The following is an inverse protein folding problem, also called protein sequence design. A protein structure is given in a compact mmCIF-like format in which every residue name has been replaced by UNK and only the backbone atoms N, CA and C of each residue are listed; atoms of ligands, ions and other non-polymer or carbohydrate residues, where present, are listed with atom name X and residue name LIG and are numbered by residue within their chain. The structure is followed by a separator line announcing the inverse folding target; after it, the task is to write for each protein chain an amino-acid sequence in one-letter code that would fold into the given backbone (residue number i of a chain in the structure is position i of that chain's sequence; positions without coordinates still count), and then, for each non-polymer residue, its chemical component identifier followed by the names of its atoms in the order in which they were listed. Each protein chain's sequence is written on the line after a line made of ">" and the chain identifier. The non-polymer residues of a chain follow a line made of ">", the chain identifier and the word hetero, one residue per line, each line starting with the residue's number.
data_IF_613585972668
#
_entry.id   IF_613585972668
#
_cell.length_a   1.000
_cell.length_b   1.000
_cell.length_c   1.000
_cell.angle_alpha   90.00
_cell.angle_beta   90.00
_cell.angle_gamma   90.00
#
_symmetry.space_group_name_H-M   'P 1'
#
loop_
_entity.id
_entity.type
_entity.pdbx_description
1 polymer ?
#
# COMPACT_ATOMS: atom_id res chain seq x y z
N UNK A 1 -15.92 -14.27 -6.51
CA UNK A 1 -16.62 -12.91 -5.70
C UNK A 1 -17.52 -13.19 -4.93
N UNK A 2 -17.33 -12.35 -3.83
CA UNK A 2 -18.36 -12.56 -2.40
C UNK A 2 -18.92 -11.12 -3.15
N UNK A 3 -20.33 -11.16 -2.54
CA UNK A 3 -21.36 -10.44 -2.60
C UNK A 3 -21.48 -9.59 -0.98
N UNK A 4 -21.46 -8.07 -1.35
CA UNK A 4 -21.33 -7.36 0.11
C UNK A 4 -23.08 -6.62 -0.24
N UNK A 5 -24.03 -6.80 -1.44
CA UNK A 5 -25.31 -5.70 -1.62
C UNK A 5 -25.53 -5.87 0.17
N UNK A 6 -26.15 -7.10 0.50
CA UNK A 6 -26.91 -7.65 1.51
C UNK A 6 -26.24 -7.58 2.80
N UNK A 7 -24.95 -7.29 3.28
CA UNK A 7 -24.17 -6.63 4.21
C UNK A 7 -25.36 -5.72 5.36
N UNK A 8 -25.04 -6.09 6.32
CA UNK A 8 -25.39 -5.17 7.49
C UNK A 8 -24.45 -3.80 7.31
N UNK A 9 -24.63 -2.82 6.98
CA UNK A 9 -24.18 -1.11 7.19
C UNK A 9 -24.32 -0.84 8.33
N UNK A 10 -22.78 -0.25 9.11
CA UNK A 10 -22.38 0.38 10.62
C UNK A 10 -22.56 1.84 10.06
N UNK A 11 -22.44 2.19 11.29
CA UNK A 11 -21.48 3.99 10.84
C UNK A 11 -20.36 3.97 10.99
N UNK A 12 -19.92 4.50 9.51
CA UNK A 12 -18.45 4.18 9.07
C UNK A 12 -17.77 5.75 10.68
N UNK A 13 -16.84 5.01 11.10
CA UNK A 13 -16.04 5.59 12.39
C UNK A 13 -14.55 6.30 11.01
N UNK A 14 -14.41 5.56 10.21
CA UNK A 14 -13.06 5.70 9.57
C UNK A 14 -12.92 7.63 8.49
N UNK A 15 -12.14 8.43 8.57
CA UNK A 15 -12.09 9.30 7.62
C UNK A 15 -11.30 9.07 6.96
N UNK A 16 -11.57 10.01 5.89
CA UNK A 16 -10.52 10.09 4.42
C UNK A 16 -11.36 10.70 3.08
N UNK A 17 -11.08 10.64 1.80
CA UNK A 17 -11.85 11.69 0.62
C UNK A 17 -12.59 10.43 0.30
N UNK A 18 -11.88 9.09 0.35
CA UNK A 18 -12.50 7.94 -0.53
C UNK A 18 -13.69 7.70 -0.36
N UNK A 19 -14.74 7.27 -1.40
CA UNK A 19 -16.25 6.73 -0.68
C UNK A 19 -15.95 5.18 -0.22
N UNK A 20 -16.29 4.84 0.83
CA UNK A 20 -15.88 3.99 1.85
C UNK A 20 -17.31 3.43 2.74
N UNK A 21 -17.43 2.28 2.84
CA UNK A 21 -18.71 2.20 4.17
C UNK A 21 -18.15 0.88 4.79
N UNK A 22 -18.63 0.82 5.83
CA UNK A 22 -17.97 -0.13 7.05
C UNK A 22 -19.55 -1.05 7.26
N UNK A 23 -19.23 -2.25 6.81
CA UNK A 23 -20.05 -3.64 6.73
C UNK A 23 -19.84 -4.55 7.13
N UNK A 24 -20.77 -5.24 8.53
CA UNK A 24 -20.72 -6.44 8.67
C UNK A 24 -21.12 -7.66 7.55
N UNK A 25 -19.86 -8.55 7.40
CA UNK A 25 -20.14 -9.75 6.63
C UNK A 25 -19.61 -10.94 7.32
N UNK A 26 -20.50 -11.91 7.79
CA UNK A 26 -20.06 -13.09 8.34
C UNK A 26 -19.21 -12.61 10.01
N UNK A 27 -19.91 -12.13 10.23
CA UNK A 27 -19.63 -11.82 11.91
C UNK A 27 -18.69 -10.76 12.16
N UNK A 28 -17.37 -10.46 10.53
CA UNK A 28 -16.54 -9.53 10.79
C UNK A 28 -16.96 -8.44 9.94
N UNK A 29 -16.35 -7.36 10.74
CA UNK A 29 -16.31 -5.94 9.97
C UNK A 29 -15.19 -5.64 8.88
N UNK A 30 -15.70 -4.81 8.05
CA UNK A 30 -15.04 -4.71 7.08
C UNK A 30 -15.10 -3.17 6.85
N UNK A 31 -14.17 -2.48 6.40
CA UNK A 31 -13.69 -1.48 5.12
C UNK A 31 -13.58 -1.39 3.98
N UNK A 32 -14.90 -1.49 3.59
CA UNK A 32 -15.48 -1.73 2.26
C UNK A 32 -14.86 -0.65 1.37
N UNK A 33 -14.37 -0.30 0.42
CA UNK A 33 -13.75 0.93 -0.60
C UNK A 33 -14.46 0.75 -1.94
N UNK A 34 -14.88 1.74 -2.11
CA UNK A 34 -15.53 1.74 -3.45
C UNK A 34 -14.70 2.61 -4.80
N UNK A 35 -14.69 2.02 -5.73
CA UNK A 35 -14.60 2.81 -7.08
C UNK A 35 -14.68 4.53 -7.29
N UNK A 36 -14.23 5.52 -6.91
CA UNK A 36 -14.25 6.77 -6.76
C UNK A 36 -15.65 7.40 -7.69
N UNK A 37 -16.78 7.89 -7.09
CA UNK A 37 -17.84 8.10 -7.94
C UNK A 37 -17.35 9.27 -8.31
N UNK A 38 -17.32 10.43 -7.43
CA UNK A 38 -17.14 11.97 -7.65
C UNK A 38 -16.49 11.91 -8.07
N UNK A 39 -15.30 11.58 -8.91
CA UNK A 39 -14.51 11.96 -10.11
C UNK A 39 -14.66 11.18 -11.47
N UNK A 40 -16.37 10.27 -11.82
CA UNK A 40 -16.27 9.44 -12.53
C UNK A 40 -16.92 11.16 -13.53
N UNK A 41 -17.04 12.13 -13.03
CA UNK A 41 -17.26 13.26 -13.60
C UNK A 41 -16.14 14.21 -14.64
N UNK A 42 -14.93 13.52 -13.59
CA UNK A 42 -13.45 14.35 -14.23
C UNK A 42 -12.80 12.94 -14.42
N UNK A 43 -13.14 12.50 -15.67
CA UNK A 43 -11.94 11.56 -16.50
C UNK A 43 -10.59 11.49 -16.29
N UNK A 44 -10.09 12.94 -15.99
CA UNK A 44 -8.67 12.53 -15.82
C UNK A 44 -8.42 12.25 -13.93
N UNK A 45 -9.24 12.03 -13.28
CA UNK A 45 -9.19 11.83 -12.08
C UNK A 45 -9.47 10.91 -11.62
N UNK A 46 -10.09 9.76 -12.02
CA UNK A 46 -10.98 8.48 -11.66
C UNK A 46 -10.45 7.62 -11.13
N UNK A 47 -10.24 7.26 -9.87
CA UNK A 47 -9.71 5.73 -9.20
C UNK A 47 -10.60 4.47 -9.36
N UNK A 48 -10.56 4.35 -10.85
CA UNK A 48 -11.62 3.11 -11.21
C UNK A 48 -10.62 1.60 -10.83
N UNK A 49 -9.66 1.58 -10.57
CA UNK A 49 -9.10 0.16 -10.16
C UNK A 49 -8.42 0.44 -8.55
N UNK A 50 -8.63 1.03 -7.75
CA UNK A 50 -8.01 1.63 -6.73
C UNK A 50 -8.45 0.33 -5.76
N UNK A 51 -9.48 -0.30 -6.09
CA UNK A 51 -10.12 -2.07 -5.27
C UNK A 51 -9.46 -3.02 -5.95
N UNK A 52 -9.19 -2.97 -6.80
CA UNK A 52 -7.52 -3.99 -7.49
C UNK A 52 -6.29 -3.56 -6.85
N UNK A 53 -5.86 -2.14 -6.90
CA UNK A 53 -4.72 -2.15 -6.35
C UNK A 53 -4.76 -2.78 -4.99
N UNK A 54 -6.03 -2.19 -4.46
CA UNK A 54 -5.87 -2.55 -2.45
C UNK A 54 -5.45 -3.83 -2.44
N UNK A 55 -6.47 -4.70 -3.01
CA UNK A 55 -6.34 -6.27 -3.02
C UNK A 55 -5.12 -7.01 -3.96
N UNK A 56 -4.40 -6.17 -5.11
CA UNK A 56 -3.48 -6.83 -4.90
C UNK A 56 -2.12 -6.35 -4.51
N UNK A 57 -1.43 -5.07 -3.98
CA UNK A 57 -0.72 -4.75 -3.35
C UNK A 57 -0.87 -5.01 -1.86
N UNK A 58 -1.66 -5.27 -0.95
CA UNK A 58 -1.88 -5.99 -0.04
C UNK A 58 -1.73 -7.49 0.20
N UNK A 59 -1.77 -8.43 -1.00
CA UNK A 59 -1.45 -9.62 -1.08
C UNK A 59 0.15 -9.88 -1.52
N UNK A 60 0.75 -8.97 -2.20
CA UNK A 60 2.26 -9.10 -2.48
C UNK A 60 2.97 -8.90 -1.40
N UNK A 61 2.50 -7.74 -0.23
CA UNK A 61 2.81 -7.62 0.66
C UNK A 61 3.25 -9.31 1.83
N UNK A 62 1.79 -9.50 1.85
CA UNK A 62 1.29 -10.91 2.34
C UNK A 62 2.38 -12.02 1.34
N UNK A 63 2.31 -12.31 0.35
CA UNK A 63 3.07 -12.84 -0.41
C UNK A 63 4.81 -12.98 -0.02
N UNK A 64 5.41 -11.67 0.11
CA UNK A 64 6.84 -11.22 0.80
C UNK A 64 6.56 -11.83 2.42
N UNK A 65 5.90 -11.81 3.04
CA UNK A 65 5.87 -12.19 4.82
C UNK A 65 5.53 -11.47 5.52
N UNK A 66 4.98 -10.17 5.40
CA UNK A 66 4.14 -8.97 6.16
C UNK A 66 2.96 -9.63 6.97
N UNK A 67 3.14 -9.00 8.13
CA UNK A 67 1.65 -9.03 8.28
C UNK A 67 0.48 -7.94 7.54
N UNK A 68 -0.72 -8.33 7.29
CA UNK A 68 -1.18 -7.67 6.12
C UNK A 68 -2.80 -7.24 6.55
N UNK A 69 -3.40 -6.29 6.55
CA UNK A 69 -4.98 -6.03 6.57
C UNK A 69 -5.32 -7.19 5.53
N UNK A 70 -6.17 -8.67 6.01
CA UNK A 70 -6.90 -9.50 5.38
C UNK A 70 -7.94 -8.50 4.26
N UNK A 71 -7.75 -8.65 2.68
CA UNK A 71 -8.77 -8.03 1.89
C UNK A 71 -9.20 -8.71 1.09
N UNK A 72 -10.33 -8.61 0.60
CA UNK A 72 -11.57 -9.51 -0.24
C UNK A 72 -12.14 -8.76 -1.50
N UNK A 73 -11.75 -9.06 -2.97
CA UNK A 73 -12.40 -8.81 -3.81
C UNK A 73 -13.97 -9.45 -3.82
N UNK A 74 -14.79 -8.05 -3.58
CA UNK A 74 -15.89 -8.53 -3.63
C UNK A 74 -16.94 -7.55 -4.53
N UNK A 75 -18.60 -7.96 -4.77
CA UNK A 75 -19.44 -6.81 -5.55
C UNK A 75 -20.06 -6.14 -4.61
N UNK A 76 -21.02 -5.23 -4.85
CA UNK A 76 -21.76 -4.34 -4.61
C UNK A 76 -22.44 -3.83 -5.39
N UNK A 77 -23.87 -3.87 -5.24
CA UNK A 77 -25.04 -3.09 -6.22
C UNK A 77 -25.04 -1.85 -5.76
N UNK A 78 -24.44 -0.88 -6.69
CA UNK A 78 -24.73 0.52 -6.13
C UNK A 78 -25.85 0.98 -6.94
N UNK A 79 -26.81 2.14 -6.54
CA UNK A 79 -27.65 2.69 -7.69
C UNK A 79 -28.58 1.56 -9.04
N UNK A 80 -28.68 0.11 -8.91
CA UNK A 80 -28.93 -0.58 -9.82
C UNK A 80 -27.41 -1.54 -11.01
N UNK A 81 -26.09 -1.06 -10.49
CA UNK A 81 -24.94 -1.53 -11.46
C UNK A 81 -24.45 -1.87 -10.25
N UNK A 82 -23.68 -2.88 -10.54
CA UNK A 82 -22.84 -3.85 -9.51
C UNK A 82 -21.39 -2.96 -9.95
N UNK A 83 -20.65 -3.34 -8.75
CA UNK A 83 -19.54 -2.27 -8.73
C UNK A 83 -18.59 -3.05 -8.07
N UNK A 84 -16.92 -3.31 -8.74
CA UNK A 84 -16.50 -4.18 -8.00
C UNK A 84 -15.60 -3.29 -6.57
N UNK A 85 -15.67 -3.88 -5.55
CA UNK A 85 -15.30 -3.27 -4.58
C UNK A 85 -13.99 -3.91 -3.60
N UNK A 86 -13.32 -3.47 -2.86
CA UNK A 86 -12.42 -4.22 -2.03
C UNK A 86 -12.91 -4.12 -0.27
N UNK A 87 -13.20 -5.19 -0.07
CA UNK A 87 -13.59 -5.40 1.42
C UNK A 87 -11.96 -5.60 2.88
N UNK A 88 -11.32 -4.11 3.18
CA UNK A 88 -10.51 -4.56 4.03
C UNK A 88 -11.20 -4.81 5.72
N UNK A 89 -10.92 -6.01 6.02
CA UNK A 89 -11.21 -6.45 7.38
C UNK A 89 -10.53 -5.64 8.74
N UNK A 90 -11.39 -5.07 9.19
CA UNK A 90 -10.77 -4.66 10.55
C UNK A 90 -10.18 -5.54 11.47
N UNK A 91 -8.88 -4.68 11.55
CA UNK A 91 -7.59 -5.69 12.43
C UNK A 91 -7.92 -5.33 13.74
N UNK A 92 -8.68 -4.52 14.24
CA UNK A 92 -8.60 -3.93 15.44
C UNK A 92 -9.73 -4.34 16.42
N UNK A 93 -9.86 -4.61 17.82
CA UNK A 93 -10.53 -4.69 18.14
C UNK A 93 -10.47 -3.93 20.21
N UNK A 94 -11.40 -4.57 20.57
CA UNK A 94 -11.63 -4.29 22.04
C UNK A 94 -10.06 -3.81 22.81
N UNK A 95 -8.77 -4.15 22.77
CA UNK A 95 -7.56 -4.35 23.46
C UNK A 95 -6.89 -3.76 22.05
N UNK A 96 -6.85 -3.99 21.03
CA UNK A 96 -5.79 -3.50 20.21
C UNK A 96 -6.21 -2.32 19.30
N UNK A 97 -5.44 -0.90 19.22
CA UNK A 97 -6.04 -0.14 18.43
C UNK A 97 -5.18 0.11 18.02
N UNK A 98 -5.54 0.85 16.59
CA UNK A 98 -4.25 0.99 15.69
C UNK A 98 -4.24 2.73 16.09
N UNK A 99 -2.88 2.93 16.10
CA UNK A 99 -2.43 4.26 16.10
C UNK A 99 -1.57 4.78 14.94
N UNK A 100 -2.21 5.65 13.60
CA UNK A 100 -1.43 6.09 12.85
C UNK A 100 0.03 7.01 13.35
N UNK A 101 0.95 6.29 12.51
CA UNK A 101 2.51 7.29 12.78
C UNK A 101 2.26 8.89 12.79
N UNK A 102 1.97 9.53 11.76
CA UNK A 102 1.06 10.78 12.04
C UNK A 102 0.53 11.21 13.26
N UNK A 103 0.07 9.97 14.47
CA UNK A 103 -1.00 10.66 15.75
C UNK A 103 0.21 10.29 16.85
N UNK A 104 1.66 9.21 16.24
CA UNK A 104 2.30 9.22 17.76
C UNK A 104 3.23 10.12 17.54
N UNK A 105 3.94 10.42 15.82
CA UNK A 105 4.30 11.90 15.92
C UNK A 105 4.11 13.35 16.44
N UNK A 106 2.86 13.26 16.03
CA UNK A 106 2.00 14.55 17.02
C UNK A 106 2.16 14.58 18.64
N UNK A 107 1.48 13.31 18.49
CA UNK A 107 1.98 13.57 20.57
C UNK A 107 3.30 13.89 21.21
N UNK A 108 3.99 13.26 19.87
CA UNK A 108 5.47 13.73 20.41
C UNK A 108 6.13 14.86 20.49
N UNK A 109 5.78 15.89 19.36
CA UNK A 109 5.99 17.30 19.16
C UNK A 109 4.44 17.89 18.62
N UNK A 110 3.62 18.73 19.87
CA UNK A 110 2.25 19.12 19.54
C UNK A 110 2.75 20.20 18.60
N UNK A 111 4.02 20.78 18.65
CA UNK A 111 3.98 22.40 17.61
C UNK A 111 4.50 21.83 16.42
N UNK A 112 5.00 20.51 16.26
CA UNK A 112 5.82 20.40 14.80
C UNK A 112 4.93 19.16 14.00
N UNK A 113 4.18 20.00 13.20
CA UNK A 113 3.91 18.85 12.20
C UNK A 113 4.68 18.19 11.58
N UNK A 114 5.01 17.04 11.57
CA UNK A 114 5.82 15.70 10.75
C UNK A 114 5.18 15.65 9.51
N UNK A 115 6.00 16.21 8.50
CA UNK A 115 5.56 16.03 7.29
C UNK A 115 6.25 14.43 6.54
N UNK A 116 6.46 14.12 5.18
CA UNK A 116 6.78 13.56 4.72
C UNK A 116 8.11 13.06 4.45
N UNK A 117 9.36 14.24 4.96
CA UNK A 117 10.52 14.05 5.15
C UNK A 117 11.04 12.89 5.70
N UNK A 118 11.98 12.08 5.19
CA UNK A 118 12.73 10.90 5.62
C UNK A 118 13.37 11.11 6.70
N UNK A 119 14.18 12.04 7.24
CA UNK A 119 15.03 12.90 8.04
C UNK A 119 14.30 12.68 9.28
N UNK A 120 13.07 13.47 8.87
CA UNK A 120 11.74 13.72 10.10
C UNK A 120 11.19 12.01 10.72
N UNK A 121 10.80 11.46 10.25
CA UNK A 121 10.27 10.19 10.18
C UNK A 121 11.18 9.76 11.14
N UNK A 122 12.47 9.51 10.68
CA UNK A 122 14.06 8.86 10.98
C UNK A 122 13.81 9.36 13.06
N UNK A 123 13.94 10.95 12.77
CA UNK A 123 14.27 11.51 13.94
C UNK A 123 13.26 11.08 14.99
N UNK A 124 11.41 10.89 14.70
CA UNK A 124 10.52 10.23 15.35
C UNK A 124 10.54 9.02 15.70
N UNK A 125 10.94 7.91 14.72
CA UNK A 125 11.16 6.68 15.54
C UNK A 125 13.09 6.28 16.06
N UNK A 126 13.50 7.24 16.20
CA UNK A 126 15.04 7.16 16.76
C UNK A 126 14.75 7.93 18.55
N UNK A 127 14.07 8.43 18.84
CA UNK A 127 13.96 9.15 20.00
C UNK A 127 12.36 9.13 20.56
N UNK A 128 11.16 8.35 19.82
CA UNK A 128 9.85 8.09 20.93
C UNK A 128 10.08 6.82 21.58
N UNK A 129 10.31 6.49 22.80
CA UNK A 129 9.86 5.61 23.44
C UNK A 129 8.81 4.59 23.27
N UNK A 130 7.78 5.54 22.92
CA UNK A 130 6.54 4.13 22.57
C UNK A 130 6.47 3.49 21.27
N UNK A 131 7.28 3.92 20.38
CA UNK A 131 7.65 3.31 19.24
C UNK A 131 8.55 1.71 19.45
N UNK A 132 7.98 0.80 18.76
CA UNK A 132 9.07 -0.51 18.94
C UNK A 132 10.67 -0.70 18.03
N UNK A 133 11.31 -1.39 18.80
CA UNK A 133 12.94 -1.16 18.24
C UNK A 133 13.23 -1.45 17.00
N UNK A 134 12.30 -2.35 16.06
CA UNK A 134 12.61 -2.85 14.80
C UNK A 134 12.07 -2.24 13.90
N UNK A 135 11.24 -0.73 14.06
CA UNK A 135 9.87 0.03 13.75
C UNK A 135 11.23 0.81 12.34
N UNK A 136 12.17 1.20 12.53
CA UNK A 136 13.23 1.71 11.49
C UNK A 136 13.49 0.43 10.34
N UNK A 137 13.86 -0.41 10.82
CA UNK A 137 14.00 -2.08 9.95
C UNK A 137 12.41 -2.01 9.01
N UNK A 138 11.74 -2.26 9.70
CA UNK A 138 9.90 -2.40 9.47
C UNK A 138 9.93 -1.36 8.44
N UNK A 139 10.04 -0.07 8.81
CA UNK A 139 9.61 1.09 7.65
C UNK A 139 10.19 0.69 6.28
N UNK A 140 11.58 0.65 5.95
CA UNK A 140 12.67 0.62 5.13
C UNK A 140 12.12 -1.13 4.18
N UNK A 141 11.62 -2.15 5.23
CA UNK A 141 11.50 -2.83 4.36
C UNK A 141 10.00 -3.07 3.36
N UNK A 142 9.41 -1.95 4.34
CA UNK A 142 7.91 -1.53 3.81
C UNK A 142 8.26 -0.99 2.67
N UNK A 143 8.82 0.39 2.41
CA UNK A 143 9.55 1.37 1.53
C UNK A 143 10.15 0.33 0.37
N UNK A 144 10.51 -0.72 0.55
CA UNK A 144 11.14 -1.34 -1.02
C UNK A 144 9.80 -2.48 -1.47
N UNK A 145 8.77 -2.92 -0.71
CA UNK A 145 7.83 -2.94 -1.31
C UNK A 145 6.60 -2.15 -1.75
N UNK A 146 6.63 -1.22 -1.62
CA UNK A 146 5.95 -0.17 -1.60
C UNK A 146 6.73 0.40 -3.17
N UNK A 147 8.26 0.39 -3.44
CA UNK A 147 8.84 0.26 -4.33
C UNK A 147 8.52 -0.36 -5.58
N UNK A 148 8.54 -1.84 -4.83
CA UNK A 148 8.16 -2.65 -6.01
C UNK A 148 6.67 -2.75 -6.61
N UNK A 149 5.00 -2.61 -6.22
CA UNK A 149 3.94 -2.38 -6.38
C UNK A 149 3.88 -0.91 -6.51
N UNK A 150 4.82 0.08 -6.09
CA UNK A 150 4.58 1.87 -6.56
C UNK A 150 3.51 2.86 -6.15
N UNK A 151 3.67 1.95 -4.69
CA UNK A 151 2.50 2.64 -4.11
C UNK A 151 3.01 4.16 -3.88
N UNK A 152 2.37 4.93 -4.75
CA UNK A 152 2.77 6.53 -4.60
C UNK A 152 2.36 7.21 -3.16
N UNK A 153 1.36 6.20 -2.38
CA UNK A 153 0.43 7.75 -1.16
C UNK A 153 0.98 6.71 0.22
N UNK A 154 2.22 6.14 0.35
CA UNK A 154 2.43 5.99 1.82
C UNK A 154 3.36 7.07 2.53
N UNK A 155 1.57 8.03 3.01
CA UNK A 155 2.07 8.94 3.78
C UNK A 155 2.15 8.65 5.63
N UNK A 156 2.32 9.12 6.49
CA UNK A 156 1.99 8.88 7.91
C UNK A 156 0.77 8.56 8.40
N UNK A 157 0.01 8.92 7.84
CA UNK A 157 -1.80 8.19 8.29
C UNK A 157 -1.71 6.81 7.57
N UNK A 158 -0.86 6.07 6.50
CA UNK A 158 -0.84 5.01 6.04
C UNK A 158 -0.10 3.44 6.71
N UNK A 159 0.38 4.03 7.68
CA UNK A 159 0.90 2.51 8.24
C UNK A 159 1.30 3.52 10.14
N UNK A 160 1.77 2.58 10.79
CA UNK A 160 1.78 3.20 12.19
C UNK A 160 1.76 2.12 13.27
N UNK A 161 1.16 1.93 14.19
CA UNK A 161 1.69 0.62 15.58
C UNK A 161 -0.01 0.33 15.67
N UNK A 162 -0.20 -0.86 16.31
CA UNK A 162 -1.21 -1.59 17.04
C UNK A 162 -0.52 -1.94 18.67
N UNK A 163 -1.44 -1.09 19.38
CA UNK A 163 -1.21 -0.81 20.72
C UNK A 163 -2.52 -1.59 21.44
N UNK A 164 -1.96 -2.60 22.33
CA UNK A 164 -2.84 -3.32 23.48
C UNK A 164 -3.18 -2.23 24.18
N UNK A 165 -4.36 -1.73 24.54
CA UNK A 165 -4.57 -0.94 25.61
C UNK A 165 -4.53 -1.54 27.07
N UNK A 166 -4.35 -2.55 27.11
CA UNK A 166 -4.40 -2.94 28.62
C UNK A 166 -2.51 -3.11 28.78
N UNK A 167 -2.24 -3.73 28.22
CA UNK A 167 -0.58 -4.18 28.30
C UNK A 167 0.40 -3.35 27.54
N UNK A 168 0.09 -1.83 26.80
CA UNK A 168 0.74 -0.83 26.42
C UNK A 168 1.64 -1.69 25.76
N UNK A 169 1.78 -2.84 25.17
CA UNK A 169 2.48 -3.26 24.01
C UNK A 169 2.39 -2.28 22.86
N UNK A 170 3.31 -2.32 22.38
CA UNK A 170 3.03 -1.41 21.12
C UNK A 170 4.27 -2.95 19.82
N UNK A 171 3.51 -2.78 18.79
CA UNK A 171 3.76 -3.81 17.54
C UNK A 171 3.56 -2.90 16.16
N UNK A 172 4.41 -3.18 15.33
CA UNK A 172 3.85 -2.40 13.96
C UNK A 172 2.65 -3.03 13.31
N UNK A 173 2.08 -1.96 12.77
CA UNK A 173 0.34 -2.33 12.43
C UNK A 173 0.61 -3.44 11.43
N UNK A 174 -0.38 -3.93 11.03
CA UNK A 174 -0.23 -5.11 9.67
C UNK A 174 -0.53 -3.74 8.73
N UNK A 175 0.14 -4.35 7.47
CA UNK A 175 0.16 -3.17 6.23
C UNK A 175 -1.32 -3.39 5.58
N UNK A 176 -1.51 -1.72 5.63
CA UNK A 176 -2.48 -1.33 4.88
C UNK A 176 -2.85 -0.15 4.19
N UNK A 177 -3.82 0.12 3.38
CA UNK A 177 -4.36 1.50 2.60
C UNK A 177 -2.88 1.05 1.56
N UNK A 178 -3.33 -0.19 0.67
CA UNK A 178 -2.78 -0.15 -0.51
C UNK A 178 -2.77 0.24 -2.29
N UNK A 179 -4.12 0.83 -1.84
CA UNK A 179 -5.07 1.71 -2.86
C UNK A 179 -4.06 2.32 -3.98
N UNK A 180 -3.25 3.10 -4.05
CA UNK A 180 -2.88 4.15 -4.71
C UNK A 180 -1.30 3.50 -5.20
N UNK A 181 -1.38 2.06 -5.59
CA UNK A 181 -0.49 1.20 -6.36
C UNK A 181 -0.73 0.82 -7.80
N UNK A 182 -0.15 0.36 -8.32
CA UNK A 182 -0.31 -0.46 -9.52
C UNK A 182 -0.49 0.33 -10.88
N UNK A 183 -0.63 2.14 -10.52
CA UNK A 183 -1.45 2.69 -11.68
C UNK A 183 -2.81 2.96 -11.59
N UNK A 184 -3.35 3.08 -10.59
CA UNK A 184 -4.98 3.02 -10.37
C UNK A 184 -5.61 3.63 -11.13
N UNK A 185 -5.32 4.85 -11.97
CA UNK A 185 -6.06 5.77 -13.22
C UNK A 185 -5.68 5.65 -14.01
N UNK A 186 -5.16 4.13 -14.48
CA UNK A 186 -4.79 4.05 -16.32
C UNK A 186 -5.81 3.15 -16.23
N UNK A 187 -6.96 3.52 -17.50
CA UNK A 187 -8.11 2.53 -17.96
C UNK A 187 -7.13 1.75 -18.69
N UNK A 188 -8.05 0.13 -18.79
CA UNK A 188 -7.04 -0.71 -20.10
C UNK A 188 -6.84 -0.10 -21.09
N UNK A 189 -8.12 0.76 -21.96
CA UNK A 189 -7.92 0.99 -23.01
C UNK A 189 -7.15 2.40 -23.13
N UNK A 190 -6.27 2.52 -22.27
CA UNK A 190 -5.03 3.26 -22.30
C UNK A 190 -4.12 2.73 -22.27
N UNK A 191 -4.14 1.52 -21.28
CA UNK A 191 -2.93 0.17 -20.89
C UNK A 191 -2.49 -0.40 -22.64
N UNK A 192 -3.67 -0.67 -23.25
CA UNK A 192 -3.61 -1.22 -24.43
C UNK A 192 -2.57 -0.24 -25.67
N UNK A 193 -2.70 1.08 -25.14
CA UNK A 193 -1.62 1.95 -26.41
C UNK A 193 -0.42 2.31 -25.69
N UNK A 194 -0.09 1.63 -24.81
CA UNK A 194 1.02 1.23 -24.23
C UNK A 194 2.03 0.44 -24.68
N UNK A 195 3.32 0.95 -25.58
CA UNK A 195 4.21 -0.34 -25.89
C UNK A 195 5.32 -0.38 -24.71
N UNK A 196 6.56 -1.17 -24.82
CA UNK A 196 7.30 -2.00 -24.16
C UNK A 196 7.65 -0.55 -23.47
N UNK A 197 8.80 0.09 -23.96
CA UNK A 197 9.46 1.24 -23.41
C UNK A 197 8.36 2.34 -22.81
N UNK A 198 7.17 2.67 -22.53
CA UNK A 198 6.35 3.18 -22.41
C UNK A 198 5.83 2.71 -20.93
N UNK A 199 5.37 1.34 -20.74
CA UNK A 199 5.83 0.45 -19.53
C UNK A 199 6.93 0.81 -18.46
N UNK A 200 7.95 0.61 -19.40
CA UNK A 200 9.17 0.62 -18.71
C UNK A 200 9.34 1.86 -17.78
N UNK A 201 8.89 2.55 -18.75
CA UNK A 201 9.31 4.52 -18.25
C UNK A 201 8.23 4.31 -16.57
N UNK A 202 6.79 4.05 -17.09
CA UNK A 202 6.05 4.24 -16.19
C UNK A 202 6.36 3.11 -14.29
N UNK A 203 7.25 2.01 -15.00
CA UNK A 203 7.72 1.91 -13.84
C UNK A 203 8.81 2.16 -13.09
N UNK A 204 9.77 2.78 -13.94
CA UNK A 204 10.70 3.63 -13.19
C UNK A 204 10.54 4.66 -12.70
N UNK A 205 9.53 5.46 -13.31
CA UNK A 205 9.22 6.93 -12.98
C UNK A 205 8.16 6.81 -12.13
N UNK A 206 8.23 6.39 -10.97
CA UNK A 206 7.20 5.82 -10.22
C UNK A 206 7.61 6.69 -8.41
N UNK A 207 6.72 7.76 -7.79
CA UNK A 207 7.40 8.85 -6.95
C UNK A 207 6.71 8.51 -5.49
N UNK A 208 7.59 8.45 -4.75
CA UNK A 208 6.84 7.98 -3.30
C UNK A 208 6.10 9.54 -2.46
N UNK A 209 5.06 9.47 -2.04
CA UNK A 209 4.91 10.31 -0.97
C UNK A 209 6.04 11.01 -0.19
N UNK A 210 7.12 10.37 0.17
CA UNK A 210 8.31 10.91 1.09
C UNK A 210 8.95 11.53 0.10
N UNK A 211 10.05 12.51 0.88
CA UNK A 211 10.66 13.44 0.44
C UNK A 211 12.00 13.10 1.34
N UNK A 212 13.01 13.72 0.43
CA UNK A 212 13.96 14.07 0.87
C UNK A 212 14.76 15.33 -0.21
N UNK A 213 15.10 15.76 0.96
CA UNK A 213 15.58 17.89 0.41
C UNK A 213 14.10 18.78 -0.01
N UNK A 214 13.01 18.49 0.87
CA UNK A 214 11.70 18.82 -0.11
C UNK A 214 11.37 18.45 -1.47
N UNK A 215 11.88 17.15 -1.80
CA UNK A 215 11.70 16.67 -3.22
C UNK A 215 10.89 15.56 -2.66
N UNK A 216 10.02 15.12 -3.61
CA UNK A 216 9.05 13.36 -3.22
C UNK A 216 10.46 12.70 -4.37
N UNK A 217 10.59 12.01 -3.40
CA UNK A 217 11.61 10.34 -3.70
C UNK A 217 11.01 9.80 -4.83
N UNK A 218 11.92 9.17 -6.16
CA UNK A 218 11.55 8.51 -6.99
C UNK A 218 12.30 7.16 -6.21
N UNK A 219 11.15 6.39 -6.19
CA UNK A 219 11.69 5.30 -5.70
C UNK A 219 13.04 4.19 -6.07
N UNK A 220 13.06 4.12 -7.60
CA UNK A 220 14.19 3.41 -8.11
C UNK A 220 15.12 3.75 -8.44
N UNK A 221 15.01 5.36 -8.75
CA UNK A 221 16.51 6.06 -8.33
C UNK A 221 16.98 6.11 -7.10
N UNK A 222 15.98 6.10 -5.89
CA UNK A 222 16.15 6.03 -4.61
C UNK A 222 17.12 5.00 -4.12
N UNK A 223 16.52 3.93 -4.47
CA UNK A 223 17.33 2.27 -4.26
C UNK A 223 18.84 2.55 -5.05
N UNK A 224 19.03 2.80 -6.55
CA UNK A 224 20.04 2.53 -7.02
C UNK A 224 21.10 3.38 -6.51
N UNK A 225 20.53 4.63 -6.20
CA UNK A 225 21.89 5.51 -5.11
C UNK A 225 22.72 4.86 -4.27
N UNK A 226 21.93 3.79 -3.71
CA UNK A 226 22.38 3.03 -2.22
C UNK A 226 23.24 3.97 -1.12
N UNK A 227 22.69 5.39 -0.87
CA UNK A 227 23.13 6.19 -0.20
C UNK A 227 22.85 5.66 1.14
N UNK A 228 21.39 5.47 1.58
CA UNK A 228 20.86 4.83 2.69
C UNK A 228 20.99 3.90 3.39
N UNK A 229 22.35 3.20 4.70
CA UNK A 229 22.31 2.32 4.97
C UNK A 229 21.43 1.14 5.00
N UNK A 230 20.13 2.11 5.86
CA UNK A 230 19.66 1.28 6.33
C UNK A 230 17.96 0.47 5.38
N UNK A 231 18.38 1.69 4.29
CA UNK A 231 17.31 0.78 3.20
C UNK A 231 18.36 -0.71 2.51
N UNK A 232 19.73 -0.15 2.27
CA UNK A 232 20.38 -1.22 1.83
C UNK A 232 20.29 -2.23 2.74
N UNK A 233 20.18 -2.15 4.26
CA UNK A 233 20.04 -3.25 4.88
C UNK A 233 19.07 -4.23 4.80
N UNK A 234 17.85 -3.39 4.50
CA UNK A 234 16.50 -4.13 4.35
C UNK A 234 16.47 -4.31 2.69
N UNK A 235 17.02 -4.08 1.55
CA UNK A 235 17.05 -4.65 0.81
C UNK A 235 17.48 -6.20 0.48
N UNK A 236 18.65 -6.02 1.93
CA UNK A 236 19.57 -7.95 2.04
C UNK A 236 18.64 -8.35 2.72
N UNK A 237 18.29 -8.34 3.39
CA UNK A 237 17.01 -8.96 4.01
C UNK A 237 15.92 -9.45 3.23
N UNK A 238 15.14 -8.62 2.83
CA UNK A 238 14.33 -9.45 2.17
C UNK A 238 13.81 -9.15 0.78
N UNK A 239 14.77 -8.79 -0.20
CA UNK A 239 14.90 -9.95 -1.38
C UNK A 239 15.05 -10.88 -1.45
N UNK A 240 15.09 -11.78 -1.06
CA UNK A 240 15.31 -13.82 -1.22
C UNK A 240 13.59 -13.52 -1.08
N UNK A 241 12.60 -13.14 -0.20
CA UNK A 241 11.33 -12.73 0.22
C UNK A 241 10.08 -13.08 -1.16
N UNK A 242 11.25 -11.86 -1.82
CA UNK A 242 10.08 -11.40 -2.88
C UNK A 242 9.92 -12.54 -3.91
N UNK A 243 9.09 -13.22 -4.21
CA UNK A 243 8.78 -14.13 -4.90
C UNK A 243 8.27 -14.14 -6.15
N UNK A 244 8.88 -13.45 -6.92
CA UNK A 244 8.71 -13.00 -8.22
C UNK A 244 7.46 -14.03 -8.86
N UNK A 245 7.49 -15.14 -9.14
CA UNK A 245 7.14 -16.05 -9.64
C UNK A 245 5.62 -16.32 -8.92
N UNK A 246 5.44 -16.42 -7.77
CA UNK A 246 4.15 -16.42 -6.72
C UNK A 246 3.35 -14.92 -7.01
N UNK A 247 4.09 -13.82 -7.19
CA UNK A 247 3.40 -12.68 -7.18
C UNK A 247 2.31 -12.90 -8.58
N UNK A 248 3.79 -13.30 -9.94
CA UNK A 248 3.02 -13.54 -11.01
C UNK A 248 1.52 -14.06 -11.11
N UNK A 249 1.90 -15.57 -10.89
CA UNK A 249 0.89 -16.24 -10.37
C UNK A 249 -0.67 -16.16 -9.83
N UNK A 250 -0.04 -15.33 -8.86
CA UNK A 250 -1.16 -14.78 -7.94
C UNK A 250 -1.95 -14.06 -8.89
N UNK A 251 -1.19 -12.78 -9.47
CA UNK A 251 -1.85 -12.01 -10.64
C UNK A 251 -2.59 -12.80 -11.58
N UNK A 252 -2.30 -13.92 -12.21
CA UNK A 252 -3.07 -14.72 -12.90
C UNK A 252 -4.18 -14.89 -12.59
N UNK A 253 -4.29 -15.36 -11.35
CA UNK A 253 -5.56 -16.30 -10.72
C UNK A 253 -6.39 -15.00 -10.18
N UNK A 254 -6.12 -13.72 -10.33
CA UNK A 254 -7.06 -12.72 -9.66
C UNK A 254 -8.57 -12.67 -11.16
N UNK A 255 -9.91 -13.27 -10.49
CA UNK A 255 -11.10 -12.97 -11.01
C UNK A 255 -11.33 -11.28 -10.87
N UNK A 256 -11.97 -11.23 -12.48
CA UNK A 256 -12.62 -9.71 -12.76
C UNK A 256 -11.74 -9.01 -12.73
N UNK A 257 -10.48 -8.74 -13.02
CA UNK A 257 -9.34 -8.22 -13.42
C UNK A 257 -9.21 -8.74 -15.09
N UNK A 258 -9.40 -7.96 -16.45
CA UNK A 258 -8.88 -8.24 -17.41
C UNK A 258 -7.61 -8.77 -17.81
N UNK A 259 -7.67 -9.49 -19.05
CA UNK A 259 -5.87 -10.10 -19.63
C UNK A 259 -4.88 -8.76 -19.66
N UNK A 260 -5.69 -7.85 -20.24
CA UNK A 260 -4.68 -6.93 -20.32
C UNK A 260 -3.89 -6.18 -18.81
N UNK A 261 -5.13 -5.80 -17.90
CA UNK A 261 -4.33 -4.98 -16.51
C UNK A 261 -3.77 -6.27 -15.59
N UNK A 262 -3.49 -7.60 -16.43
CA UNK A 262 -3.04 -8.61 -15.48
C UNK A 262 -1.84 -8.80 -16.27
N UNK A 263 -1.84 -8.63 -17.63
CA UNK A 263 -0.38 -8.26 -18.26
C UNK A 263 0.53 -6.84 -17.92
N UNK A 264 -0.45 -5.95 -17.83
CA UNK A 264 0.28 -4.45 -16.82
C UNK A 264 1.11 -4.78 -16.28
N UNK A 265 0.40 -5.27 -15.00
CA UNK A 265 0.57 -5.20 -13.61
C UNK A 265 1.94 -5.87 -13.25
N UNK A 266 1.86 -7.06 -14.14
CA UNK A 266 3.28 -8.21 -14.08
C UNK A 266 3.85 -7.71 -14.74
N UNK A 267 3.87 -7.19 -16.23
CA UNK A 267 5.50 -6.31 -16.64
C UNK A 267 5.81 -5.15 -15.56
N UNK A 268 5.63 -3.62 -14.94
CA UNK A 268 5.81 -3.34 -14.32
C UNK A 268 6.48 -4.06 -13.08
N UNK A 269 5.59 -4.63 -11.99
CA UNK A 269 6.46 -5.52 -11.08
C UNK A 269 7.66 -6.01 -11.56
N UNK A 270 7.59 -6.62 -12.49
CA UNK A 270 8.97 -7.52 -13.26
C UNK A 270 10.39 -6.14 -13.39
N UNK A 271 10.03 -5.09 -13.87
CA UNK A 271 10.93 -3.92 -14.47
C UNK A 271 11.41 -3.80 -12.86
N UNK A 272 10.46 -3.59 -12.33
CA UNK A 272 10.96 -3.30 -10.65
C UNK A 272 11.36 -4.07 -10.01
N UNK A 273 10.93 -5.23 -9.75
CA UNK A 273 11.73 -6.19 -9.62
C UNK A 273 13.36 -6.24 -9.78
N UNK A 274 13.37 -6.42 -11.39
CA UNK A 274 14.72 -6.40 -11.87
C UNK A 274 15.48 -5.62 -11.19
N UNK A 275 14.96 -3.87 -11.47
CA UNK A 275 15.79 -2.88 -10.83
C UNK A 275 16.44 -3.28 -9.24
N UNK A 276 15.06 -3.75 -8.39
CA UNK A 276 15.93 -4.18 -7.16
C UNK A 276 17.02 -5.24 -6.64
N UNK A 277 16.83 -6.22 -7.37
CA UNK A 277 17.71 -7.27 -8.03
C UNK A 277 19.17 -6.78 -8.55
N UNK A 278 19.23 -6.08 -9.70
CA UNK A 278 20.46 -5.62 -9.82
C UNK A 278 21.26 -4.71 -8.69
N UNK A 279 20.52 -3.75 -7.64
CA UNK A 279 21.23 -3.54 -6.28
C UNK A 279 21.67 -4.32 -5.20
N UNK A 280 20.74 -5.15 -5.13
CA UNK A 280 20.99 -6.41 -4.53
C UNK A 280 22.19 -7.29 -4.34
N UNK A 281 22.12 -7.30 -5.64
CA UNK A 281 23.40 -8.24 -6.08
C UNK A 281 24.55 -7.21 -6.26
N UNK A 282 24.65 -6.18 -6.27
CA UNK A 282 25.77 -5.06 -5.73
C UNK A 282 26.02 -5.05 -4.27
N UNK A 283 24.95 -4.94 -3.56
CA UNK A 283 25.47 -4.87 -2.18
C UNK A 283 26.12 -6.07 -1.71
N UNK A 284 25.65 -7.34 -1.75
CA UNK A 284 26.12 -8.30 -1.66
C UNK A 284 27.87 -9.15 -1.99
N UNK A 285 28.15 -8.44 -2.88
CA UNK A 285 28.70 -8.53 -3.73
C UNK A 285 30.39 -7.90 -3.11
#
# INVERSE_FOLDING_TARGET
>A
MIDFTNAIEEFNKYKGSEKKKTLIYDSKRYLVKFPDPIREKNKNISYINNAYSEYVGSNIFRIVGFKVQNTILGKYKYNGNDKIVCACEDFTDEENELYEFESIALSSNPDKKIGTEVEDIMEVIQTNKMICSDTSKMFWKMFIIDALIGNTDRHNGNWGFLINVKTQKTEFSPIYDCGSCLNPLLEDTEIEKLDEIAIKNLAINCYSCLRENGKRINYINYIKKMKNKECNDAIKEIFLDIKINEINKFIDEIEGISNIRKAFYKSIINYRYICIKDVYEIIIS
#
